data_IF_656799308055
#
_entry.id   IF_656799308055
#
_cell.length_a   1.000
_cell.length_b   1.000
_cell.length_c   1.000
_cell.angle_alpha   90.00
_cell.angle_beta   90.00
_cell.angle_gamma   90.00
#
_symmetry.space_group_name_H-M   'P 1'
#
loop_
_entity.id
_entity.type
_entity.pdbx_description
1 polymer ?
#
# COMPACT_ATOMS: atom_id res chain seq x y z
N UNK A 1 23.42 53.25 3.10
CA UNK A 1 22.17 54.22 3.65
C UNK A 1 21.10 53.56 3.83
N UNK A 2 20.72 52.75 5.10
CA UNK A 2 19.90 51.72 5.86
C UNK A 2 18.92 52.47 6.32
N UNK A 3 17.69 52.48 5.70
CA UNK A 3 16.33 52.73 6.52
C UNK A 3 16.36 52.19 7.41
N UNK A 4 15.51 52.33 8.51
CA UNK A 4 14.86 51.86 9.46
C UNK A 4 13.73 51.01 9.04
N UNK A 5 13.69 49.78 9.46
CA UNK A 5 12.35 49.12 9.29
C UNK A 5 11.32 50.05 10.07
N UNK A 6 10.29 49.50 9.47
CA UNK A 6 9.53 50.39 9.68
C UNK A 6 8.66 49.17 11.15
N UNK A 7 8.03 49.30 12.53
CA UNK A 7 7.68 48.36 13.91
C UNK A 7 6.47 47.66 12.77
N UNK A 8 5.60 48.07 12.14
CA UNK A 8 4.41 47.25 11.73
C UNK A 8 4.71 45.99 10.63
N UNK A 9 5.83 46.54 9.99
CA UNK A 9 6.71 45.24 9.20
C UNK A 9 7.18 44.02 10.11
N UNK A 10 7.99 44.45 11.06
CA UNK A 10 8.58 43.51 12.20
C UNK A 10 7.31 43.01 12.57
N UNK A 11 6.19 43.09 13.13
CA UNK A 11 5.71 42.47 13.56
C UNK A 11 4.75 41.38 12.37
N UNK A 12 4.52 42.26 11.55
CA UNK A 12 4.07 40.94 10.37
C UNK A 12 4.82 40.27 9.87
N UNK A 13 6.05 40.20 9.93
CA UNK A 13 7.41 39.11 9.75
C UNK A 13 7.09 38.25 10.84
N UNK A 14 6.92 38.44 11.88
CA UNK A 14 7.03 37.90 13.08
C UNK A 14 5.72 36.95 13.23
N UNK A 15 4.92 37.08 12.97
CA UNK A 15 3.27 36.78 12.73
C UNK A 15 3.28 35.81 11.21
N UNK A 16 3.61 36.30 10.39
CA UNK A 16 4.48 35.28 9.09
C UNK A 16 5.39 33.94 9.46
N UNK A 17 6.30 34.25 10.01
CA UNK A 17 7.20 33.22 10.43
C UNK A 17 6.95 32.60 11.51
N UNK A 18 6.04 33.00 12.77
CA UNK A 18 4.87 32.03 13.22
C UNK A 18 4.38 31.16 12.82
N UNK A 19 3.52 31.67 12.30
CA UNK A 19 2.68 30.45 11.54
C UNK A 19 3.05 29.45 10.20
N UNK A 20 4.38 29.74 9.81
CA UNK A 20 4.93 29.38 8.35
C UNK A 20 5.44 27.71 9.89
N UNK A 21 6.42 28.29 10.35
CA UNK A 21 6.83 27.22 11.80
C UNK A 21 5.50 26.45 12.25
N UNK A 22 4.84 26.83 12.46
CA UNK A 22 3.28 25.85 12.79
C UNK A 22 3.02 24.75 11.78
N UNK A 23 2.92 25.67 10.66
CA UNK A 23 2.79 24.60 9.52
C UNK A 23 3.67 23.43 9.42
N UNK A 24 4.79 23.62 9.46
CA UNK A 24 5.87 22.73 8.97
C UNK A 24 6.55 21.89 9.89
N UNK A 25 6.00 22.79 11.44
CA UNK A 25 5.93 21.26 12.56
C UNK A 25 4.78 20.45 12.10
N UNK A 26 3.73 20.82 11.79
CA UNK A 26 2.31 19.76 11.86
C UNK A 26 2.30 18.82 10.63
N UNK A 27 3.24 19.59 9.57
CA UNK A 27 3.17 18.72 8.26
C UNK A 27 4.38 17.42 8.81
N UNK A 28 5.44 17.66 9.43
CA UNK A 28 6.55 17.02 9.82
C UNK A 28 5.38 16.04 10.62
N UNK A 29 4.80 16.24 11.82
CA UNK A 29 4.21 15.58 12.75
C UNK A 29 3.16 14.29 12.01
N UNK A 30 2.30 14.98 10.84
CA UNK A 30 1.47 14.21 9.93
C UNK A 30 2.37 12.90 9.12
N UNK A 31 4.03 13.40 8.63
CA UNK A 31 4.31 12.42 7.74
C UNK A 31 4.57 11.14 8.81
N UNK A 32 5.48 12.13 9.95
CA UNK A 32 5.46 10.76 11.05
C UNK A 32 4.37 9.78 11.03
N UNK A 33 2.98 10.65 11.77
CA UNK A 33 2.31 9.46 11.65
C UNK A 33 1.59 8.70 10.79
N UNK A 34 1.61 9.19 9.33
CA UNK A 34 1.51 8.05 7.98
C UNK A 34 2.38 7.33 7.93
N UNK A 35 3.59 7.52 8.26
CA UNK A 35 5.10 6.41 7.79
C UNK A 35 4.59 5.27 8.94
N UNK A 36 4.24 5.57 10.67
CA UNK A 36 3.72 4.43 11.28
C UNK A 36 2.42 4.05 10.86
N UNK A 37 1.34 4.46 10.68
CA UNK A 37 0.39 3.78 9.93
C UNK A 37 0.63 2.25 8.61
N UNK A 38 1.49 3.52 7.53
CA UNK A 38 1.91 2.14 6.72
C UNK A 38 2.99 1.21 7.27
N UNK A 39 3.92 1.36 8.07
CA UNK A 39 4.65 0.39 9.21
C UNK A 39 3.55 -0.40 9.36
N UNK A 40 2.42 -0.05 10.23
CA UNK A 40 1.63 -1.05 10.77
C UNK A 40 0.98 -1.71 9.83
N UNK A 41 0.85 -1.43 8.75
CA UNK A 41 -0.02 -2.19 7.88
C UNK A 41 1.48 -3.53 7.27
N UNK A 42 2.25 -2.82 7.18
CA UNK A 42 3.28 -4.02 6.38
C UNK A 42 3.31 -5.15 7.81
N UNK A 43 3.41 -4.59 8.82
CA UNK A 43 3.86 -5.45 10.25
C UNK A 43 2.82 -6.86 10.15
N UNK A 44 1.47 -6.10 10.06
CA UNK A 44 0.07 -7.01 9.93
C UNK A 44 -0.03 -7.80 8.99
N UNK A 45 -0.03 -7.57 7.93
CA UNK A 45 0.33 -8.02 6.43
C UNK A 45 1.73 -9.28 6.45
N UNK A 46 2.80 -9.02 7.07
CA UNK A 46 3.73 -9.95 7.27
C UNK A 46 3.43 -10.83 8.21
N UNK A 47 2.74 -10.51 9.55
CA UNK A 47 2.46 -11.48 10.24
C UNK A 47 1.65 -12.32 9.99
N UNK A 48 0.35 -12.15 9.53
CA UNK A 48 -0.98 -12.58 8.73
C UNK A 48 -0.19 -13.69 7.66
N UNK A 49 0.63 -13.70 6.66
CA UNK A 49 1.38 -14.32 5.89
C UNK A 49 2.46 -15.23 6.88
N UNK A 50 3.31 -14.72 7.83
CA UNK A 50 4.01 -15.88 7.87
C UNK A 50 3.12 -16.83 9.44
N UNK A 51 2.18 -16.27 9.76
CA UNK A 51 0.85 -17.35 10.40
C UNK A 51 0.41 -18.59 9.44
N UNK A 52 -0.15 -17.95 7.91
CA UNK A 52 -0.54 -19.10 7.49
C UNK A 52 0.52 -19.58 6.52
N UNK A 53 1.86 -19.20 6.18
CA UNK A 53 2.67 -20.03 5.90
C UNK A 53 3.49 -21.18 6.78
N UNK A 54 3.74 -20.91 8.40
CA UNK A 54 3.96 -21.53 9.55
C UNK A 54 3.24 -22.79 9.32
N UNK A 55 1.77 -22.12 9.43
CA UNK A 55 0.74 -23.60 9.83
C UNK A 55 0.73 -24.44 8.43
N UNK A 56 0.45 -23.81 7.67
CA UNK A 56 1.26 -24.71 6.62
C UNK A 56 2.13 -25.48 6.03
N UNK A 57 3.52 -24.94 7.09
CA UNK A 57 4.65 -25.57 6.32
C UNK A 57 4.68 -26.98 7.49
N UNK A 58 3.61 -27.08 8.87
CA UNK A 58 3.74 -27.84 9.35
C UNK A 58 2.60 -28.82 9.19
N UNK A 59 1.48 -28.74 8.42
CA UNK A 59 0.31 -29.38 8.11
C UNK A 59 0.22 -29.93 6.84
N UNK A 60 1.62 -30.72 6.23
CA UNK A 60 1.71 -31.65 4.92
C UNK A 60 0.07 -31.88 4.16
N UNK A 61 -0.76 -31.39 3.97
CA UNK A 61 -1.70 -31.09 2.78
C UNK A 61 -1.70 -30.49 1.68
N UNK A 62 -2.27 -31.45 0.67
CA UNK A 62 -2.39 -31.00 -0.57
C UNK A 62 -3.17 -30.25 -1.32
N UNK A 63 -4.00 -29.57 -0.58
CA UNK A 63 -4.69 -28.18 -0.34
C UNK A 63 -4.20 -27.35 0.06
N UNK A 64 -3.29 -27.28 0.50
CA UNK A 64 -2.40 -25.92 0.52
C UNK A 64 -1.60 -24.85 0.02
N UNK A 65 -1.59 -25.43 -1.78
CA UNK A 65 -1.39 -24.44 -2.80
C UNK A 65 -1.96 -23.09 -2.84
N UNK A 66 -3.54 -23.60 -2.66
CA UNK A 66 -4.59 -22.51 -2.41
C UNK A 66 -3.93 -21.90 -1.80
N UNK A 67 -4.63 -22.15 -0.45
CA UNK A 67 -4.05 -21.38 0.76
C UNK A 67 -2.95 -20.33 0.74
N UNK A 68 -2.06 -21.07 0.36
CA UNK A 68 -0.34 -19.88 0.40
C UNK A 68 -0.14 -19.13 -0.68
N UNK A 69 -1.17 -19.21 -1.61
CA UNK A 69 -1.27 -18.33 -2.87
C UNK A 69 -2.58 -17.33 -2.54
N UNK A 70 -3.54 -17.83 -1.63
CA UNK A 70 -4.24 -16.57 -1.50
C UNK A 70 -3.81 -15.66 -0.40
N UNK A 71 -2.44 -16.58 0.44
CA UNK A 71 -1.83 -15.75 1.63
C UNK A 71 -0.97 -14.70 0.90
N UNK A 72 -0.44 -15.24 -0.38
CA UNK A 72 0.82 -13.93 -0.81
C UNK A 72 -0.15 -13.36 -2.08
N UNK A 73 -1.27 -13.28 -2.14
CA UNK A 73 -1.92 -11.74 -2.54
C UNK A 73 -2.28 -11.20 -1.80
N UNK A 74 -2.76 -11.38 -0.26
CA UNK A 74 -3.15 -10.60 1.10
C UNK A 74 -1.74 -9.96 1.17
N UNK A 75 -0.84 -10.74 1.15
CA UNK A 75 0.29 -9.80 1.27
C UNK A 75 0.84 -8.67 0.79
N UNK A 76 0.57 -9.51 -0.85
CA UNK A 76 0.91 -8.27 -2.05
C UNK A 76 0.11 -7.18 -1.62
N UNK A 77 -1.29 -7.16 -1.10
CA UNK A 77 -2.14 -6.07 -1.56
C UNK A 77 -1.72 -5.15 0.01
N UNK A 78 -0.90 -5.61 1.11
CA UNK A 78 -0.81 -4.96 2.21
C UNK A 78 0.23 -4.28 1.84
N UNK A 79 1.25 -4.76 1.04
CA UNK A 79 2.76 -3.99 0.77
C UNK A 79 2.27 -3.12 -0.32
N UNK A 80 1.44 -3.14 -0.95
CA UNK A 80 0.76 -1.81 -1.97
C UNK A 80 0.15 -1.06 -0.91
N UNK A 81 -0.62 -1.00 -0.24
CA UNK A 81 -0.97 -0.27 0.94
C UNK A 81 -0.63 0.70 1.47
N UNK A 82 0.56 -0.34 2.47
CA UNK A 82 2.03 0.34 2.79
C UNK A 82 2.17 1.40 2.22
N UNK A 83 2.91 0.93 0.99
CA UNK A 83 3.77 1.96 0.26
C UNK A 83 3.03 2.75 -0.58
N UNK A 84 1.39 3.30 -0.61
CA UNK A 84 0.64 4.28 -0.55
C UNK A 84 0.76 5.31 0.38
N UNK A 85 0.78 4.80 1.34
CA UNK A 85 0.47 5.37 2.39
C UNK A 85 2.03 6.14 2.73
N UNK A 86 3.51 5.68 2.57
CA UNK A 86 4.37 5.71 1.95
C UNK A 86 4.99 6.70 1.19
N UNK A 87 4.21 6.91 0.19
CA UNK A 87 4.41 7.93 -1.00
C UNK A 87 3.39 9.17 -0.19
N UNK A 88 2.25 9.27 0.68
CA UNK A 88 1.77 10.39 0.95
C UNK A 88 2.76 11.30 2.14
N UNK A 89 3.52 10.36 3.04
CA UNK A 89 4.24 11.15 3.57
C UNK A 89 5.65 11.08 3.27
N UNK A 90 6.36 10.88 2.22
CA UNK A 90 7.07 11.66 1.30
C UNK A 90 7.23 13.10 0.51
N UNK A 91 5.90 13.20 0.01
CA UNK A 91 4.48 13.91 -0.42
C UNK A 91 4.74 15.35 0.24
N UNK A 92 4.46 15.06 1.76
CA UNK A 92 4.18 16.07 3.18
C UNK A 92 6.15 16.09 3.21
N UNK A 93 6.54 15.53 3.39
CA UNK A 93 8.04 15.43 4.19
C UNK A 93 8.58 16.59 2.70
N UNK A 94 8.04 16.46 1.46
CA UNK A 94 9.07 17.42 0.73
C UNK A 94 8.53 18.83 0.50
N UNK A 95 7.21 18.94 1.38
CA UNK A 95 6.58 20.38 1.22
C UNK A 95 7.26 21.25 1.90
N UNK A 96 7.74 20.29 3.01
CA UNK A 96 8.94 21.09 4.52
C UNK A 96 10.06 21.63 3.99
N UNK A 97 10.90 20.34 3.69
CA UNK A 97 12.13 19.99 3.34
C UNK A 97 12.58 20.33 1.75
N UNK A 98 13.45 21.98 1.62
CA UNK A 98 13.07 22.17 0.36
C UNK A 98 14.94 22.32 0.10
N UNK A 99 15.31 21.59 0.77
CA UNK A 99 17.20 21.69 -0.38
C UNK A 99 17.53 20.46 -1.06
N UNK A 100 17.84 20.78 -1.93
CA UNK A 100 18.18 19.83 -3.11
C UNK A 100 18.88 19.01 -3.61
N UNK A 101 19.40 18.43 -2.28
CA UNK A 101 20.15 16.97 -1.59
C UNK A 101 18.96 16.59 -0.74
N UNK A 102 17.76 16.84 -0.48
CA UNK A 102 16.65 16.31 -0.05
C UNK A 102 15.62 15.95 -0.68
N UNK A 103 15.52 16.83 -1.42
CA UNK A 103 14.93 16.70 -2.75
C UNK A 103 15.17 15.10 -3.83
N UNK A 104 16.61 15.41 -4.39
CA UNK A 104 16.90 14.23 -4.50
C UNK A 104 16.84 13.22 -4.43
N UNK A 105 17.84 12.93 -2.68
CA UNK A 105 17.07 11.85 -1.96
C UNK A 105 15.69 11.15 -1.92
N UNK A 106 15.15 12.16 -1.54
CA UNK A 106 13.59 11.71 -2.22
C UNK A 106 12.91 11.19 -3.22
N UNK A 107 13.33 11.97 -4.17
CA UNK A 107 13.29 11.56 -5.89
C UNK A 107 13.56 10.18 -5.89
N UNK A 108 14.74 9.86 -5.53
CA UNK A 108 15.63 8.54 -5.36
C UNK A 108 14.55 7.41 -4.79
N UNK A 109 14.52 7.70 -3.85
CA UNK A 109 13.20 7.27 -2.77
C UNK A 109 12.04 6.75 -3.51
N UNK A 110 11.41 7.62 -4.26
CA UNK A 110 9.96 7.52 -4.88
C UNK A 110 10.03 6.79 -5.87
N UNK A 111 11.09 7.05 -6.53
CA UNK A 111 11.37 6.32 -7.81
C UNK A 111 11.60 5.06 -7.63
N UNK A 112 12.18 3.90 -6.59
CA UNK A 112 12.47 2.88 -6.34
C UNK A 112 10.87 2.48 -5.48
N UNK A 113 10.58 3.21 -4.60
CA UNK A 113 9.05 2.47 -4.65
C UNK A 113 7.66 2.83 -5.62
N UNK A 114 7.84 3.36 -6.45
CA UNK A 114 7.08 3.48 -8.03
C UNK A 114 7.22 2.27 -8.33
N UNK A 115 8.61 1.84 -8.55
CA UNK A 115 9.27 0.41 -9.21
C UNK A 115 8.66 -0.46 -8.89
N UNK A 116 8.96 -0.45 -7.24
CA UNK A 116 8.14 -1.79 -6.65
C UNK A 116 7.05 -1.78 -6.72
N UNK A 117 6.34 -1.07 -6.44
CA UNK A 117 4.35 -0.65 -6.67
C UNK A 117 3.86 -1.15 -8.07
N UNK A 118 4.59 -0.74 -8.80
CA UNK A 118 4.56 -1.41 -9.96
C UNK A 118 4.63 -2.76 -10.92
N UNK A 119 5.61 -3.22 -10.36
CA UNK A 119 6.31 -4.62 -10.32
C UNK A 119 5.41 -5.78 -9.23
N UNK A 120 5.04 -5.09 -8.35
CA UNK A 120 4.01 -5.97 -7.52
C UNK A 120 2.43 -5.60 -7.81
N UNK A 121 2.05 -4.70 -8.42
CA UNK A 121 1.18 -4.65 -8.64
C UNK A 121 0.79 -5.85 -9.75
N UNK A 122 1.82 -5.79 -11.05
CA UNK A 122 1.38 -6.08 -11.88
C UNK A 122 1.43 -8.10 -11.81
N UNK A 123 2.38 -8.42 -10.68
CA UNK A 123 2.25 -10.01 -10.09
C UNK A 123 0.87 -10.01 -8.87
N UNK A 124 0.56 -9.02 -8.70
CA UNK A 124 -0.52 -9.64 -8.02
C UNK A 124 -2.04 -9.69 -9.06
N UNK A 125 -1.83 -8.79 -10.20
CA UNK A 125 -2.56 -8.65 -11.69
C UNK A 125 -2.75 -10.44 -11.86
N UNK A 126 -1.78 -10.67 -12.21
CA UNK A 126 -1.27 -12.15 -13.10
C UNK A 126 -1.94 -13.12 -11.98
N UNK A 127 -1.36 -12.98 -10.42
CA UNK A 127 -2.23 -14.30 -9.85
C UNK A 127 -3.73 -14.08 -9.58
N UNK A 128 -3.55 -12.78 -9.86
CA UNK A 128 -5.75 -12.92 -9.65
C UNK A 128 -6.36 -13.61 -10.87
N UNK A 129 -5.90 -13.12 -12.00
CA UNK A 129 -6.03 -13.58 -13.24
C UNK A 129 -5.85 -15.21 -13.51
N UNK A 130 -4.93 -15.93 -12.79
CA UNK A 130 -4.78 -17.52 -12.47
C UNK A 130 -5.93 -18.18 -11.57
N UNK A 131 -6.13 -17.55 -10.65
CA UNK A 131 -6.88 -17.73 -9.17
C UNK A 131 -8.56 -17.52 -10.27
N UNK A 132 -8.82 -16.75 -10.94
CA UNK A 132 -10.38 -16.51 -11.67
C UNK A 132 -10.08 -17.69 -12.66
N UNK A 133 -9.56 -18.14 -13.72
CA UNK A 133 -9.70 -18.82 -14.67
C UNK A 133 -9.63 -20.36 -13.95
N UNK A 134 -9.12 -20.59 -12.94
CA UNK A 134 -9.19 -21.48 -12.06
C UNK A 134 -11.00 -21.70 -11.59
N UNK A 135 -11.19 -21.22 -10.82
CA UNK A 135 -12.65 -21.05 -10.16
C UNK A 135 -13.47 -21.40 -11.44
N UNK A 136 -13.55 -20.58 -12.54
CA UNK A 136 -14.54 -20.69 -13.82
C UNK A 136 -14.19 -22.14 -14.68
N UNK A 137 -12.80 -22.41 -14.52
CA UNK A 137 -12.54 -23.74 -14.99
C UNK A 137 -13.42 -25.31 -14.08
N UNK A 138 -13.38 -24.86 -12.80
CA UNK A 138 -13.84 -25.67 -11.26
C UNK A 138 -15.46 -25.63 -12.03
N UNK A 139 -16.43 -24.71 -11.95
CA UNK A 139 -17.77 -24.35 -12.51
C UNK A 139 -17.97 -25.18 -13.35
N UNK A 140 -17.41 -24.83 -14.75
CA UNK A 140 -17.73 -25.44 -15.80
C UNK A 140 -17.82 -27.03 -15.84
N UNK A 141 -16.96 -27.61 -14.77
CA UNK A 141 -16.65 -28.82 -15.17
C UNK A 141 -17.39 -29.63 -14.00
N UNK A 142 -18.19 -28.72 -12.74
CA UNK A 142 -19.32 -28.90 -11.96
C UNK A 142 -20.68 -28.93 -12.51
N UNK A 143 -20.83 -28.45 -13.87
CA UNK A 143 -22.07 -27.97 -14.52
C UNK A 143 -21.58 -29.24 -15.47
N UNK A 144 -21.23 -29.42 -15.98
CA UNK A 144 -20.93 -30.46 -17.02
C UNK A 144 -21.09 -32.24 -16.53
N UNK A 145 -20.45 -31.80 -15.45
CA UNK A 145 -21.01 -32.93 -14.55
C UNK A 145 -22.44 -33.11 -14.02
N UNK A 146 -23.36 -32.44 -13.74
CA UNK A 146 -24.88 -32.43 -13.74
C UNK A 146 -25.56 -33.04 -14.45
N UNK A 147 -25.99 -34.11 -14.10
CA UNK A 147 -27.31 -34.69 -15.27
C UNK A 147 -28.11 -33.87 -15.79
N UNK A 148 -28.83 -33.74 -17.02
CA UNK A 148 -29.80 -33.36 -17.17
C UNK A 148 -31.40 -33.78 -16.47
N UNK A 149 -31.77 -32.37 -16.01
CA UNK A 149 -33.08 -32.46 -15.25
C UNK A 149 -34.02 -33.99 -16.04
N UNK A 150 -34.26 -34.88 -15.41
CA UNK A 150 -35.44 -35.57 -16.17
C UNK A 150 -36.54 -34.78 -15.93
N UNK A 151 -36.96 -34.30 -17.53
CA UNK A 151 -38.01 -33.96 -17.94
C UNK A 151 -39.00 -35.69 -17.85
N UNK A 152 -40.04 -34.35 -16.78
CA UNK A 152 -41.09 -35.74 -16.29
C UNK A 152 -42.14 -35.90 -17.28
N UNK A 153 -41.78 -37.21 -17.53
CA UNK A 153 -42.71 -37.65 -18.67
C UNK A 153 -44.00 -38.11 -17.89
N UNK A 154 -44.66 -37.42 -17.39
CA UNK A 154 -46.38 -37.97 -17.40
C UNK A 154 -46.94 -36.91 -18.16
N UNK A 155 -47.41 -37.96 -19.47
CA UNK A 155 -48.69 -38.63 -19.95
C UNK A 155 -49.26 -39.77 -20.01
#
# INVERSE_FOLDING_TARGET
MTMPMSPARAEAQAGEGGLVHLAETLVEQASVVIELIAAGILIVGAARFLMVAGVTAITRRDHLSRAFQAARLRLGAYILAGLEFLIVADILFTIVNRTLDDLIALAIIAAVRTLVSYFLGKELAELREMGRQGDEGAAQAADAMTPPAREDQSR
#
